data_IF_554613939787
#
_entry.id   IF_554613939787
#
_cell.length_a   1.000
_cell.length_b   1.000
_cell.length_c   1.000
_cell.angle_alpha   90.00
_cell.angle_beta   90.00
_cell.angle_gamma   90.00
#
_symmetry.space_group_name_H-M   'P 1'
#
loop_
_entity.id
_entity.type
_entity.pdbx_description
1 polymer ?
#
# COMPACT_ATOMS: atom_id res chain seq x y z
N UNK A 1 -10.90 -51.34 -3.51
CA UNK A 1 -10.99 -49.72 -4.03
C UNK A 1 -12.06 -49.68 -5.40
N UNK A 2 -12.81 -48.31 -5.40
CA UNK A 2 -13.81 -48.00 -6.40
C UNK A 2 -12.62 -47.32 -7.63
N UNK A 3 -13.54 -47.23 -8.58
CA UNK A 3 -13.13 -46.76 -10.15
C UNK A 3 -12.67 -45.05 -9.40
N UNK A 4 -13.56 -44.43 -9.14
CA UNK A 4 -13.54 -43.17 -8.33
C UNK A 4 -11.96 -42.92 -8.15
N UNK A 5 -11.83 -43.66 -6.44
CA UNK A 5 -10.67 -43.65 -5.97
C UNK A 5 -9.22 -43.89 -6.32
N UNK A 6 -9.51 -44.84 -7.38
CA UNK A 6 -8.27 -45.33 -8.18
C UNK A 6 -7.52 -44.04 -9.27
N UNK A 7 -8.91 -43.26 -9.76
CA UNK A 7 -8.74 -42.07 -10.70
C UNK A 7 -8.10 -40.66 -9.58
N UNK A 8 -8.37 -40.92 -8.65
CA UNK A 8 -8.22 -39.83 -7.53
C UNK A 8 -6.40 -40.03 -7.40
N UNK A 9 -6.44 -41.08 -7.10
CA UNK A 9 -4.76 -41.52 -6.60
C UNK A 9 -3.90 -41.00 -7.86
N UNK A 10 -4.39 -42.01 -8.62
CA UNK A 10 -3.62 -41.51 -10.28
C UNK A 10 -3.03 -39.85 -10.70
N UNK A 11 -4.11 -38.89 -10.14
CA UNK A 11 -4.26 -37.69 -10.57
C UNK A 11 -3.35 -37.03 -9.70
N UNK A 12 -3.35 -37.68 -8.66
CA UNK A 12 -2.27 -37.02 -7.63
C UNK A 12 -1.17 -36.97 -7.78
N UNK A 13 -1.02 -38.55 -8.12
CA UNK A 13 0.23 -39.06 -8.43
C UNK A 13 1.04 -38.46 -9.35
N UNK A 14 -0.05 -38.02 -10.09
CA UNK A 14 0.66 -37.05 -11.70
C UNK A 14 1.42 -35.81 -11.29
N UNK A 15 0.24 -35.13 -10.25
CA UNK A 15 0.65 -33.98 -9.71
C UNK A 15 1.49 -33.95 -8.99
N UNK A 16 2.10 -34.85 -8.33
CA UNK A 16 3.45 -34.66 -7.59
C UNK A 16 4.41 -35.11 -8.50
N UNK A 17 4.54 -36.13 -9.38
CA UNK A 17 5.51 -36.02 -11.05
C UNK A 17 5.73 -34.62 -11.54
N UNK A 18 4.71 -34.02 -11.85
CA UNK A 18 4.84 -32.61 -12.69
C UNK A 18 5.24 -31.82 -11.59
N UNK A 19 4.96 -31.67 -10.38
CA UNK A 19 5.58 -30.74 -9.80
C UNK A 19 7.45 -30.78 -9.36
N UNK A 20 7.60 -32.24 -9.26
CA UNK A 20 8.94 -32.21 -9.08
C UNK A 20 9.74 -32.16 -10.56
N UNK A 21 8.88 -32.68 -11.38
CA UNK A 21 9.70 -32.11 -13.19
C UNK A 21 9.98 -30.51 -12.80
N UNK A 22 8.83 -29.51 -12.57
CA UNK A 22 8.88 -28.28 -12.43
C UNK A 22 10.18 -27.65 -11.54
N UNK A 23 10.68 -28.86 -10.00
CA UNK A 23 11.21 -27.83 -9.06
C UNK A 23 12.19 -28.00 -9.57
N UNK A 24 13.14 -29.51 -10.72
CA UNK A 24 14.28 -29.78 -11.74
C UNK A 24 15.01 -28.81 -12.42
N UNK A 25 13.41 -28.37 -12.91
CA UNK A 25 13.97 -27.75 -14.09
C UNK A 25 14.08 -25.88 -13.40
N UNK A 26 13.37 -25.71 -12.61
CA UNK A 26 13.24 -23.98 -11.84
C UNK A 26 14.75 -24.23 -11.32
N UNK A 27 15.65 -25.31 -10.49
CA UNK A 27 16.63 -25.66 -9.91
C UNK A 27 17.53 -25.58 -11.24
N UNK A 28 17.64 -26.08 -12.48
CA UNK A 28 18.06 -26.02 -13.38
C UNK A 28 18.60 -24.35 -14.23
N UNK A 29 17.12 -23.75 -13.94
CA UNK A 29 17.41 -22.74 -14.73
C UNK A 29 17.52 -21.62 -13.33
N UNK A 30 18.13 -21.57 -12.51
CA UNK A 30 18.81 -20.52 -11.22
C UNK A 30 19.99 -21.02 -11.56
N UNK A 31 20.82 -21.73 -11.87
CA UNK A 31 22.08 -22.32 -11.83
C UNK A 31 22.58 -21.54 -13.61
N UNK A 32 22.06 -21.15 -14.57
CA UNK A 32 21.86 -20.94 -15.77
C UNK A 32 22.19 -19.35 -15.48
N UNK A 33 23.15 -18.65 -15.41
CA UNK A 33 23.39 -17.03 -15.29
C UNK A 33 22.97 -16.52 -16.89
N UNK A 34 22.70 -16.92 -17.89
CA UNK A 34 22.49 -16.37 -19.20
C UNK A 34 20.87 -16.46 -19.47
N UNK A 35 20.35 -17.65 -19.01
CA UNK A 35 18.94 -17.73 -19.11
C UNK A 35 18.75 -16.46 -17.95
N UNK A 36 19.03 -16.98 -17.12
CA UNK A 36 18.45 -15.48 -15.92
C UNK A 36 18.58 -14.50 -16.23
N UNK A 37 19.52 -13.85 -17.04
CA UNK A 37 19.84 -12.48 -17.79
C UNK A 37 19.10 -12.04 -18.31
N UNK A 38 18.76 -12.85 -19.63
CA UNK A 38 17.84 -13.03 -20.58
C UNK A 38 16.31 -12.69 -20.14
N UNK A 39 15.92 -13.60 -18.89
CA UNK A 39 14.33 -13.58 -18.50
C UNK A 39 14.38 -12.41 -17.78
N UNK A 40 15.54 -11.72 -17.45
CA UNK A 40 15.51 -10.00 -16.43
C UNK A 40 15.58 -9.13 -17.74
N UNK A 41 15.98 -9.52 -18.74
CA UNK A 41 16.23 -8.15 -20.09
C UNK A 41 14.91 -8.54 -20.66
N UNK A 42 13.76 -9.53 -20.97
CA UNK A 42 12.56 -9.81 -21.23
C UNK A 42 11.63 -9.34 -20.44
N UNK A 43 11.88 -9.65 -18.96
CA UNK A 43 10.78 -8.85 -18.24
C UNK A 43 10.96 -7.26 -18.21
N UNK A 44 11.92 -6.59 -18.73
CA UNK A 44 12.43 -4.99 -19.37
C UNK A 44 11.81 -4.69 -20.29
N UNK A 45 11.33 -5.52 -20.88
CA UNK A 45 10.47 -4.55 -22.31
C UNK A 45 8.89 -4.52 -22.23
N UNK A 46 8.40 -5.02 -21.39
CA UNK A 46 6.76 -4.49 -20.91
C UNK A 46 7.05 -3.10 -20.65
N UNK A 47 6.38 -2.50 -22.02
CA UNK A 47 5.86 -0.87 -21.50
C UNK A 47 5.62 -0.61 -20.66
N UNK A 48 6.13 0.25 -20.16
CA UNK A 48 5.83 0.94 -18.17
C UNK A 48 4.82 1.99 -18.41
N UNK A 49 3.64 1.80 -19.14
CA UNK A 49 2.57 2.34 -19.03
C UNK A 49 1.77 2.54 -17.27
N UNK A 50 1.95 3.21 -16.47
CA UNK A 50 1.37 2.97 -15.61
C UNK A 50 -0.23 3.73 -15.65
N UNK A 51 -1.25 3.20 -15.15
CA UNK A 51 -2.55 3.59 -15.80
C UNK A 51 -2.40 4.42 -14.12
N UNK A 52 -1.63 5.21 -14.03
CA UNK A 52 -2.74 6.63 -12.62
C UNK A 52 -3.46 7.31 -13.66
N UNK A 53 -4.28 7.35 -13.03
CA UNK A 53 -6.02 8.00 -13.63
C UNK A 53 -5.75 9.40 -14.45
N UNK A 54 -5.68 9.48 -15.51
CA UNK A 54 -5.90 10.84 -16.34
C UNK A 54 -6.85 11.59 -16.33
N UNK A 55 -8.02 10.55 -15.58
CA UNK A 55 -9.78 11.34 -15.26
C UNK A 55 -9.96 12.05 -14.20
N UNK A 56 -8.97 11.88 -13.11
CA UNK A 56 -8.55 12.27 -11.91
C UNK A 56 -8.64 14.08 -12.09
N UNK A 57 -8.90 14.86 -11.51
CA UNK A 57 -8.66 16.83 -11.56
C UNK A 57 -8.84 16.73 -10.03
N UNK A 58 -7.63 16.95 -9.79
CA UNK A 58 -7.41 17.83 -8.53
C UNK A 58 -8.32 18.81 -8.04
N UNK A 59 -8.33 19.46 -9.14
CA UNK A 59 -9.18 21.03 -9.08
C UNK A 59 -10.51 20.81 -8.30
N UNK A 60 -11.11 19.81 -8.96
CA UNK A 60 -12.69 19.34 -8.69
C UNK A 60 -12.98 18.90 -7.21
N UNK A 61 -11.49 18.75 -6.49
CA UNK A 61 -11.64 18.75 -4.72
C UNK A 61 -10.49 19.69 -4.39
N UNK A 62 -10.59 21.24 -4.68
CA UNK A 62 -10.09 22.64 -4.03
C UNK A 62 -8.41 21.90 -4.29
N UNK A 63 -7.56 21.07 -5.16
CA UNK A 63 -6.24 20.64 -5.13
C UNK A 63 -5.83 19.89 -3.67
N UNK A 64 -7.30 19.91 -2.80
CA UNK A 64 -7.27 18.52 -1.32
C UNK A 64 -6.87 16.83 -1.25
N UNK A 65 -6.21 16.17 -0.93
CA UNK A 65 -6.48 14.95 -0.72
C UNK A 65 -6.34 14.67 0.45
N UNK A 66 -7.37 14.07 0.78
CA UNK A 66 -7.11 13.34 2.41
C UNK A 66 -6.64 11.53 2.28
N UNK A 67 -5.42 11.01 2.77
CA UNK A 67 -5.08 9.74 2.82
C UNK A 67 -5.24 8.91 4.22
N UNK A 68 -5.39 8.24 3.73
CA UNK A 68 -6.56 7.67 5.59
C UNK A 68 -5.80 6.15 6.07
N UNK A 69 -4.93 6.25 6.97
CA UNK A 69 -4.05 5.30 6.97
C UNK A 69 -4.76 4.64 8.48
N UNK A 70 -4.04 3.88 8.85
CA UNK A 70 -4.53 2.70 10.43
C UNK A 70 -4.74 2.95 11.30
N UNK A 71 -3.66 4.09 11.51
CA UNK A 71 -3.19 4.49 13.27
C UNK A 71 -4.97 5.13 13.93
N UNK A 72 -4.95 4.88 15.61
CA UNK A 72 -5.56 4.54 16.98
C UNK A 72 -6.03 6.18 16.84
N UNK A 73 -5.32 6.88 16.13
CA UNK A 73 -6.27 8.23 16.49
C UNK A 73 -7.60 8.47 15.60
N UNK A 74 -8.33 7.86 14.44
CA UNK A 74 -8.86 7.31 13.90
C UNK A 74 -10.00 6.68 15.45
N UNK A 75 -9.91 6.07 16.13
CA UNK A 75 -10.71 5.15 16.53
C UNK A 75 -12.40 5.86 16.98
N UNK A 76 -12.78 7.01 16.96
CA UNK A 76 -13.66 8.19 17.19
C UNK A 76 -13.90 9.26 16.17
N UNK A 77 -12.73 8.68 15.12
CA UNK A 77 -13.19 9.34 14.21
C UNK A 77 -14.49 9.67 13.31
N UNK A 78 -15.16 10.94 13.17
CA UNK A 78 -16.51 10.61 12.53
C UNK A 78 -16.13 10.43 10.96
N UNK A 79 -16.63 10.02 10.46
CA UNK A 79 -16.02 9.25 9.00
C UNK A 79 -16.77 10.45 8.00
N UNK A 80 -18.25 10.90 8.45
CA UNK A 80 -18.63 12.16 7.45
C UNK A 80 -18.29 13.47 7.20
N UNK A 81 -16.82 13.76 7.91
CA UNK A 81 -16.02 14.86 7.44
C UNK A 81 -15.53 14.58 6.59
N UNK A 82 -15.02 13.37 5.56
CA UNK A 82 -14.45 13.00 5.00
C UNK A 82 -15.67 12.63 3.46
N UNK A 83 -17.15 13.40 3.46
CA UNK A 83 -18.19 13.31 2.38
C UNK A 83 -17.95 14.34 1.96
N UNK A 84 -17.59 14.12 0.26
CA UNK A 84 -17.22 14.87 -1.17
C UNK A 84 -15.83 15.43 -1.25
N UNK A 85 -14.86 14.68 -0.30
CA UNK A 85 -13.36 14.92 -0.06
C UNK A 85 -13.02 13.83 -1.12
N UNK A 86 -11.79 13.86 -1.87
CA UNK A 86 -10.91 13.05 -2.62
C UNK A 86 -10.19 12.55 -1.32
N UNK A 87 -10.38 10.84 -1.49
CA UNK A 87 -9.96 10.31 -0.36
C UNK A 87 -8.95 8.95 -0.96
N UNK A 88 -7.74 8.89 -0.10
CA UNK A 88 -7.14 7.75 -1.14
C UNK A 88 -7.38 7.05 1.04
N UNK A 89 -8.16 5.73 0.45
CA UNK A 89 -8.19 4.98 1.10
C UNK A 89 -6.84 3.34 1.69
N UNK A 90 -5.92 3.96 2.35
CA UNK A 90 -4.93 2.85 2.50
C UNK A 90 -5.20 1.03 3.51
N UNK A 91 -5.34 0.23 2.51
CA UNK A 91 -5.25 -0.66 3.57
C UNK A 91 -7.17 -0.78 3.85
N UNK A 92 -6.79 -1.25 5.16
CA UNK A 92 -8.26 -2.00 5.20
C UNK A 92 -9.25 -0.37 6.12
N UNK A 93 -8.50 0.41 5.75
CA UNK A 93 -9.52 2.27 5.44
C UNK A 93 -10.48 2.07 4.54
N UNK A 94 -10.82 1.16 3.60
CA UNK A 94 -11.82 0.99 2.41
C UNK A 94 -12.71 0.85 2.97
N UNK A 95 -13.22 -0.29 4.35
CA UNK A 95 -14.21 -0.80 5.24
C UNK A 95 -14.73 0.61 5.64
N UNK A 96 -14.29 1.64 6.01
CA UNK A 96 -15.14 2.92 6.65
C UNK A 96 -14.93 4.16 5.88
N UNK A 97 -14.80 3.59 4.56
CA UNK A 97 -14.97 4.69 3.42
C UNK A 97 -15.57 4.31 2.49
N UNK A 98 -16.54 3.42 1.91
CA UNK A 98 -17.04 3.14 0.41
C UNK A 98 -17.13 3.80 -0.52
N UNK A 99 -16.87 5.23 -0.22
CA UNK A 99 -16.73 6.33 -1.26
C UNK A 99 -15.67 6.97 -1.23
N UNK A 100 -14.63 6.01 -1.09
CA UNK A 100 -13.09 6.59 -1.52
C UNK A 100 -12.75 6.89 -2.85
N UNK A 101 -12.07 7.43 -3.31
CA UNK A 101 -11.91 7.47 -4.72
C UNK A 101 -10.78 6.60 -4.98
N UNK A 102 -9.67 6.48 -3.95
CA UNK A 102 -8.95 5.12 -4.42
C UNK A 102 -8.86 4.18 -3.20
N UNK A 103 -8.59 2.97 -3.41
CA UNK A 103 -7.79 2.16 -2.57
C UNK A 103 -6.42 1.89 -2.90
N UNK A 104 -5.60 1.76 -1.37
CA UNK A 104 -4.33 1.86 -1.89
C UNK A 104 -3.61 0.55 -0.95
N UNK A 105 -2.84 -0.43 -1.72
CA UNK A 105 -2.09 -1.67 -1.08
C UNK A 105 -0.73 -1.61 -0.95
N UNK A 106 -0.10 -2.35 -0.55
CA UNK A 106 1.18 -2.89 -1.00
C UNK A 106 1.60 -4.38 -1.05
N UNK A 107 1.18 -4.63 0.13
CA UNK A 107 1.47 -6.33 0.64
C UNK A 107 0.62 -7.36 -0.63
N UNK A 108 1.70 -8.19 -0.49
CA UNK A 108 1.58 -9.46 -1.45
C UNK A 108 0.54 -10.02 -1.48
N UNK A 109 -0.11 -10.51 -0.42
CA UNK A 109 -1.32 -11.44 0.15
C UNK A 109 -2.38 -10.64 0.21
N UNK A 110 -2.57 -9.45 0.31
CA UNK A 110 -3.79 -8.36 0.79
C UNK A 110 -5.09 -8.54 0.00
N UNK A 111 -4.34 -8.75 -1.64
CA UNK A 111 -5.36 -8.69 -2.67
C UNK A 111 -5.91 -10.30 -1.85
N UNK A 112 -5.72 -11.27 -2.25
CA UNK A 112 -5.96 -12.95 -1.74
C UNK A 112 -6.76 -12.70 -0.45
N UNK A 113 -6.74 -11.71 0.47
CA UNK A 113 -7.45 -12.00 1.95
C UNK A 113 -8.60 -11.34 1.73
N UNK A 114 -8.31 -9.54 1.07
CA UNK A 114 -9.32 -8.81 0.97
C UNK A 114 -10.52 -8.98 -0.47
N UNK A 115 -9.85 -9.16 -1.37
CA UNK A 115 -10.71 -9.72 -2.39
C UNK A 115 -12.18 -9.54 -2.64
N UNK A 116 -13.14 -9.97 -1.80
CA UNK A 116 -14.32 -10.14 -1.39
C UNK A 116 -14.77 -8.90 -1.15
N UNK A 117 -14.15 -7.76 -0.27
CA UNK A 117 -14.40 -6.39 0.03
C UNK A 117 -14.06 -5.73 -0.92
N UNK A 118 -12.69 -5.99 -1.42
CA UNK A 118 -12.64 -4.51 -2.49
C UNK A 118 -13.17 -4.94 -3.67
N UNK A 119 -13.57 -6.14 -4.45
CA UNK A 119 -14.57 -5.92 -5.46
C UNK A 119 -15.90 -5.42 -5.37
N UNK A 120 -16.29 -4.97 -4.02
CA UNK A 120 -17.38 -4.25 -3.53
C UNK A 120 -17.38 -2.93 -3.96
N UNK A 121 -16.47 -2.57 -3.46
CA UNK A 121 -15.64 -1.16 -3.77
C UNK A 121 -15.82 -0.42 -4.47
N UNK A 122 -16.34 0.61 -5.36
CA UNK A 122 -16.44 1.61 -6.17
C UNK A 122 -14.99 1.85 -6.12
N UNK A 123 -13.96 2.79 -5.51
CA UNK A 123 -13.09 3.29 -5.81
C UNK A 123 -11.64 2.47 -7.04
N UNK A 124 -10.92 2.86 -7.34
CA UNK A 124 -9.64 2.46 -7.77
C UNK A 124 -9.09 1.68 -7.40
N UNK A 125 -8.62 0.53 -7.60
CA UNK A 125 -7.45 -0.17 -6.76
C UNK A 125 -6.39 0.26 -7.20
N UNK A 126 -5.29 0.32 -6.46
CA UNK A 126 -3.66 0.50 -6.59
C UNK A 126 -3.38 -0.10 -5.94
N UNK A 127 -1.93 -1.15 -6.48
CA UNK A 127 -1.19 -1.50 -5.63
C UNK A 127 0.28 -1.02 -5.82
N UNK A 128 0.93 -1.04 -4.83
CA UNK A 128 2.40 -0.41 -4.92
C UNK A 128 3.16 -1.63 -5.03
N UNK A 129 3.83 -2.11 -6.25
CA UNK A 129 4.57 -3.36 -6.50
C UNK A 129 5.80 -2.92 -6.58
N UNK A 130 7.28 -3.62 -5.74
CA UNK A 130 8.22 -3.48 -5.88
C UNK A 130 8.29 -4.95 -7.05
N UNK A 131 9.81 -4.49 -7.95
CA UNK A 131 10.36 -5.09 -9.63
C UNK A 131 10.21 -6.72 -9.17
N UNK A 132 10.40 -7.03 -8.25
CA UNK A 132 10.87 -8.75 -8.34
C UNK A 132 9.78 -9.17 -7.12
N UNK A 133 8.43 -8.68 -7.00
CA UNK A 133 7.35 -9.14 -6.48
C UNK A 133 6.19 -9.61 -7.64
N UNK A 134 5.23 -10.42 -7.35
CA UNK A 134 4.21 -11.20 -8.39
C UNK A 134 3.17 -10.38 -8.76
N UNK A 135 3.06 -9.86 -9.97
CA UNK A 135 1.95 -9.03 -10.88
C UNK A 135 0.63 -9.83 -10.32
N UNK A 136 -0.23 -9.11 -9.54
CA UNK A 136 -1.83 -9.19 -9.45
C UNK A 136 -2.39 -9.17 -10.82
N UNK A 137 -2.51 -10.46 -11.67
CA UNK A 137 -3.22 -10.49 -12.98
C UNK A 137 -5.10 -10.23 -12.46
N UNK A 138 -5.46 -8.74 -12.02
CA UNK A 138 -6.61 -8.94 -12.32
C UNK A 138 -7.35 -7.26 -12.81
N UNK A 139 -8.37 -7.45 -13.27
CA UNK A 139 -8.92 -6.39 -14.00
C UNK A 139 -9.13 -4.92 -13.12
N UNK A 140 -9.57 -5.77 -11.86
CA UNK A 140 -9.65 -4.00 -11.00
C UNK A 140 -8.74 -3.38 -10.32
N UNK A 141 -7.31 -3.93 -10.71
CA UNK A 141 -6.05 -4.11 -9.66
C UNK A 141 -5.09 -3.17 -11.00
N UNK A 142 -4.80 -2.06 -10.23
CA UNK A 142 -4.04 -1.28 -10.85
C UNK A 142 -2.54 -1.14 -10.11
N UNK A 143 -1.48 -1.84 -11.19
CA UNK A 143 -0.03 -1.50 -10.46
C UNK A 143 0.64 -0.64 -10.65
N UNK A 144 0.97 -0.03 -9.67
CA UNK A 144 2.19 0.98 -9.40
C UNK A 144 3.40 0.17 -8.91
N UNK A 145 4.67 0.95 -10.04
CA UNK A 145 6.45 0.17 -9.59
C UNK A 145 7.16 1.11 -8.57
N UNK A 146 6.88 0.26 -7.45
CA UNK A 146 7.91 1.01 -6.31
C UNK A 146 9.05 0.92 -6.69
N UNK A 147 9.80 1.47 -6.45
CA UNK A 147 11.49 2.42 -6.55
C UNK A 147 12.30 1.46 -5.41
N UNK A 148 12.89 0.43 -5.30
CA UNK A 148 13.61 -0.51 -4.61
C UNK A 148 13.92 -0.25 -3.39
N UNK A 149 14.42 1.52 -3.54
CA UNK A 149 15.06 1.90 -2.49
C UNK A 149 13.66 2.33 -1.88
N UNK A 150 13.86 2.89 -0.71
CA UNK A 150 12.66 3.23 0.29
C UNK A 150 12.54 4.58 0.03
N UNK A 151 13.90 5.59 0.16
CA UNK A 151 13.71 6.65 0.56
C UNK A 151 13.98 7.50 -1.30
N UNK A 152 13.39 8.22 -0.99
CA UNK A 152 13.13 9.39 -2.62
C UNK A 152 11.52 9.97 -2.95
N UNK A 153 11.98 10.65 -4.49
CA UNK A 153 11.06 11.26 -4.95
C UNK A 153 10.83 11.01 -6.37
N UNK A 154 10.15 10.44 -7.39
CA UNK A 154 9.82 10.40 -8.23
C UNK A 154 8.85 11.30 -8.74
N UNK A 155 9.41 12.06 -10.01
CA UNK A 155 8.62 13.37 -10.79
C UNK A 155 8.27 12.37 -11.93
N UNK A 156 8.45 10.79 -11.96
CA UNK A 156 8.17 10.05 -13.21
C UNK A 156 6.40 9.73 -13.04
N UNK A 157 5.38 9.68 -13.38
CA UNK A 157 4.21 9.65 -13.01
C UNK A 157 4.31 7.71 -13.40
N UNK A 158 3.29 7.11 -11.96
CA UNK A 158 3.51 6.12 -11.68
C UNK A 158 4.72 5.54 -11.09
N UNK A 159 5.76 6.00 -10.78
CA UNK A 159 7.07 5.24 -10.27
C UNK A 159 6.78 6.15 -8.96
N UNK A 160 6.96 5.23 -7.36
CA UNK A 160 6.73 5.62 -6.71
C UNK A 160 7.68 5.04 -5.34
N UNK A 161 8.39 6.09 -4.70
CA UNK A 161 9.12 5.24 -3.46
C UNK A 161 8.29 5.10 -2.28
N UNK A 162 8.55 4.26 -1.54
CA UNK A 162 7.79 3.43 -0.09
C UNK A 162 7.67 3.49 0.57
N UNK A 163 8.63 4.00 1.16
CA UNK A 163 9.49 4.66 2.61
C UNK A 163 9.34 3.45 3.62
N UNK A 164 9.53 2.16 3.48
CA UNK A 164 8.80 1.17 4.29
C UNK A 164 7.59 1.24 4.86
N UNK A 165 6.39 1.97 4.37
CA UNK A 165 5.08 1.85 4.17
C UNK A 165 4.47 2.58 3.14
N UNK A 166 2.95 2.41 2.98
CA UNK A 166 1.93 2.50 1.84
C UNK A 166 1.60 4.25 2.21
N UNK A 167 2.03 4.61 3.33
CA UNK A 167 0.85 5.89 2.94
C UNK A 167 2.14 7.22 2.43
N UNK A 168 3.57 6.82 2.61
CA UNK A 168 4.71 6.90 2.09
C UNK A 168 4.48 7.19 0.46
N UNK A 169 4.00 5.88 -0.19
CA UNK A 169 3.75 5.93 -1.70
C UNK A 169 2.36 6.65 -1.69
N UNK A 170 1.64 7.13 -0.95
CA UNK A 170 0.02 7.51 -1.04
C UNK A 170 0.37 9.15 -1.25
N UNK A 171 1.07 9.25 -0.64
CA UNK A 171 1.88 10.78 -0.69
C UNK A 171 2.46 11.41 -2.23
N UNK A 172 3.01 10.81 -3.20
CA UNK A 172 3.53 10.41 -4.01
C UNK A 172 2.21 10.22 -5.04
N UNK A 173 2.08 9.73 -4.65
CA UNK A 173 0.58 9.30 -5.78
C UNK A 173 -0.57 10.26 -5.84
N UNK A 174 -0.49 11.38 -4.81
CA UNK A 174 -1.34 12.09 -4.36
C UNK A 174 -0.96 13.53 -5.57
N UNK A 175 0.37 13.98 -5.16
CA UNK A 175 0.98 14.53 -5.63
C UNK A 175 1.09 13.99 -7.37
N UNK A 176 1.57 13.17 -7.80
CA UNK A 176 1.32 12.96 -9.66
C UNK A 176 -0.23 12.83 -9.86
N UNK A 177 -1.48 12.92 -8.91
CA UNK A 177 -2.65 13.35 -9.22
C UNK A 177 -2.99 14.34 -9.00
N UNK A 178 -1.93 15.71 -9.16
CA UNK A 178 -2.24 16.78 -9.33
C UNK A 178 -2.39 17.66 -8.14
N UNK A 179 -2.53 17.31 -6.72
CA UNK A 179 -2.98 17.77 -5.09
C UNK A 179 -1.94 18.16 -4.97
N UNK A 180 -1.96 19.62 -4.80
CA UNK A 180 -1.13 20.35 -3.70
C UNK A 180 -1.35 19.87 -1.80
N UNK A 181 -2.00 20.16 -1.68
CA UNK A 181 -2.45 19.44 -0.09
C UNK A 181 -2.89 18.65 -0.02
N UNK A 182 -2.38 17.89 0.94
CA UNK A 182 -2.15 16.41 1.60
C UNK A 182 -2.26 16.08 3.05
N UNK A 183 -3.53 16.03 3.48
CA UNK A 183 -4.11 15.54 4.54
C UNK A 183 -3.84 14.25 5.03
N UNK A 184 -2.70 14.04 5.92
CA UNK A 184 -2.87 12.57 7.02
C UNK A 184 -3.62 12.34 7.96
N UNK A 185 -4.33 11.73 7.67
CA UNK A 185 -5.36 11.06 8.75
C UNK A 185 -4.77 9.75 9.45
N UNK A 186 -4.73 9.14 10.54
CA UNK A 186 -4.39 7.90 11.00
C UNK A 186 -2.70 8.01 10.78
N UNK A 187 -1.67 8.92 10.93
CA UNK A 187 -0.60 8.61 11.02
C UNK A 187 0.37 8.82 12.05
N UNK A 188 0.36 7.78 13.18
CA UNK A 188 0.42 8.23 14.27
C UNK A 188 1.99 8.23 14.80
N UNK A 189 2.75 6.80 14.16
CA UNK A 189 3.38 6.95 14.03
C UNK A 189 4.15 6.07 15.30
N UNK A 190 3.13 5.80 16.16
CA UNK A 190 3.25 5.32 17.58
C UNK A 190 3.77 4.46 17.90
N UNK A 191 4.37 3.75 17.70
CA UNK A 191 5.31 2.16 18.56
C UNK A 191 4.08 1.82 19.05
N UNK A 192 3.36 0.83 20.00
CA UNK A 192 2.56 0.80 21.16
C UNK A 192 2.86 -0.83 21.00
N UNK A 193 3.30 -1.43 22.00
CA UNK A 193 3.07 -2.79 22.19
C UNK A 193 4.20 -3.68 21.79
N UNK A 194 4.36 -5.12 22.64
CA UNK A 194 5.61 -5.81 22.43
C UNK A 194 5.74 -6.43 21.01
N UNK A 195 6.64 -6.26 19.89
CA UNK A 195 6.99 -6.92 19.39
C UNK A 195 6.88 -8.50 19.36
N UNK A 196 5.79 -8.88 17.92
CA UNK A 196 5.43 -10.62 17.86
C UNK A 196 5.45 -10.80 16.50
N UNK A 197 6.20 -11.93 15.96
CA UNK A 197 6.08 -12.25 14.27
C UNK A 197 5.66 -13.46 14.97
N UNK A 198 4.63 -13.66 13.94
CA UNK A 198 3.63 -14.80 13.68
C UNK A 198 2.84 -14.82 14.72
N UNK A 199 2.05 -14.05 15.16
CA UNK A 199 1.22 -14.10 15.94
C UNK A 199 -0.10 -13.36 14.98
N UNK A 200 -1.00 -14.68 15.05
CA UNK A 200 -2.12 -14.47 14.53
C UNK A 200 -3.71 -13.51 15.35
N UNK A 201 -4.11 -12.81 14.60
CA UNK A 201 -4.66 -11.52 15.49
C UNK A 201 -3.88 -10.74 16.61
N UNK A 202 -3.22 -10.12 16.79
CA UNK A 202 -2.63 -9.46 17.12
C UNK A 202 -3.43 -7.77 17.73
N UNK A 203 -3.85 -8.38 19.17
CA UNK A 203 -4.67 -7.62 19.92
C UNK A 203 -4.11 -6.33 20.60
N UNK A 204 -4.09 -4.84 19.98
CA UNK A 204 -3.29 -4.36 20.01
C UNK A 204 -3.21 -2.49 19.54
N UNK A 205 -3.53 -1.17 19.88
CA UNK A 205 -3.19 -0.36 20.10
C UNK A 205 -2.54 0.46 19.16
N UNK A 206 -1.46 0.13 17.84
CA UNK A 206 -1.09 0.46 16.55
C UNK A 206 -2.14 0.60 15.47
N UNK A 207 -3.29 0.35 15.56
CA UNK A 207 -4.25 0.37 14.52
C UNK A 207 -5.78 0.44 15.18
N UNK A 208 -6.63 1.49 14.35
CA UNK A 208 -8.23 2.10 14.88
C UNK A 208 -8.56 0.10 14.55
N UNK A 209 -8.32 -0.57 13.67
CA UNK A 209 -8.75 -2.00 13.57
C UNK A 209 -8.20 -3.08 14.18
N UNK A 210 -8.75 -4.38 14.26
CA UNK A 210 -8.48 -5.32 14.07
C UNK A 210 -7.80 -6.35 12.72
N UNK A 211 -7.42 -7.46 13.28
CA UNK A 211 -7.00 -8.71 11.84
C UNK A 211 -5.75 -8.12 11.08
N UNK A 212 -4.83 -7.89 12.31
CA UNK A 212 -3.27 -7.42 11.96
C UNK A 212 -2.21 -9.12 12.29
N UNK A 213 -1.48 -9.47 11.58
CA UNK A 213 -0.99 -10.39 11.85
C UNK A 213 0.74 -10.47 12.40
N UNK A 214 0.61 -9.40 12.87
CA UNK A 214 2.53 -8.97 13.35
C UNK A 214 2.32 -7.28 13.80
N UNK A 215 2.60 -7.39 15.09
CA UNK A 215 3.07 -5.51 15.77
C UNK A 215 4.50 -5.38 15.01
N UNK A 216 4.98 -4.38 14.37
CA UNK A 216 6.24 -3.94 13.37
C UNK A 216 6.63 -3.73 14.95
N UNK A 217 8.24 -3.93 14.88
CA UNK A 217 9.35 -3.50 15.89
C UNK A 217 9.41 -1.84 15.77
N UNK A 218 9.85 -1.76 17.36
CA UNK A 218 9.90 0.47 17.03
C UNK A 218 11.24 0.80 16.25
N UNK A 219 12.49 -0.36 15.74
CA UNK A 219 13.29 -0.42 14.54
C UNK A 219 12.67 0.06 13.36
N UNK A 220 11.17 -0.41 12.83
CA UNK A 220 10.79 -0.17 11.68
C UNK A 220 9.80 1.28 11.77
N UNK A 221 9.03 1.72 12.84
CA UNK A 221 8.65 3.03 12.83
C UNK A 221 9.79 4.16 12.60
N UNK A 222 11.25 3.82 13.45
CA UNK A 222 12.34 5.11 13.51
C UNK A 222 12.85 4.89 11.81
N UNK A 223 12.98 3.83 10.88
CA UNK A 223 12.83 3.93 9.93
C UNK A 223 11.95 4.69 8.95
N UNK A 224 10.78 4.38 9.81
CA UNK A 224 9.30 4.69 8.57
C UNK A 224 9.72 6.74 8.73
N UNK A 225 9.94 7.26 9.97
CA UNK A 225 9.83 8.36 10.32
C UNK A 225 11.11 9.00 9.83
N UNK A 226 12.71 8.47 9.93
CA UNK A 226 13.73 8.85 8.62
C UNK A 226 13.10 9.45 7.38
N UNK A 227 12.35 8.51 7.09
CA UNK A 227 11.89 8.34 5.59
C UNK A 227 10.92 9.70 5.26
N UNK A 228 10.01 9.77 6.37
CA UNK A 228 9.42 11.20 6.10
C UNK A 228 10.11 12.42 6.11
N UNK A 229 11.09 12.15 7.09
CA UNK A 229 11.73 13.47 7.63
C UNK A 229 12.55 14.01 6.02
N UNK A 230 13.33 12.84 5.23
CA UNK A 230 13.45 12.97 4.00
C UNK A 230 12.57 13.77 2.90
N UNK A 231 11.19 13.63 2.98
CA UNK A 231 10.45 13.57 1.88
C UNK A 231 10.21 15.24 2.53
N UNK A 232 10.36 15.68 3.91
CA UNK A 232 9.94 16.86 3.47
C UNK A 232 10.87 18.17 2.32
N UNK A 233 11.61 18.01 2.03
CA UNK A 233 12.55 18.31 1.49
C UNK A 233 12.39 18.52 -0.44
N UNK A 234 11.77 16.90 -0.30
CA UNK A 234 11.34 16.66 -1.74
C UNK A 234 9.50 17.82 -1.98
N UNK A 235 8.96 17.11 -1.13
CA UNK A 235 7.64 17.98 -0.90
C UNK A 235 7.85 19.64 -1.30
N UNK A 236 8.56 20.40 -0.90
CA UNK A 236 8.85 22.19 -0.45
C UNK A 236 9.24 21.77 -1.62
N UNK A 237 10.11 21.42 -2.48
CA UNK A 237 10.77 21.77 -3.88
C UNK A 237 9.73 21.62 -5.16
N UNK A 238 8.90 21.01 -4.80
CA UNK A 238 7.47 20.50 -5.64
C UNK A 238 6.53 21.86 -5.29
N UNK A 239 6.22 22.62 -4.21
CA UNK A 239 5.37 23.23 -3.24
C UNK A 239 4.26 22.16 -3.49
N UNK A 240 4.29 21.10 -3.04
CA UNK A 240 3.39 20.12 -1.62
C UNK A 240 3.11 20.46 -0.26
N UNK A 241 2.42 21.11 0.03
CA UNK A 241 1.70 21.34 1.19
C UNK A 241 1.46 19.07 2.59
N UNK A 242 2.08 19.26 3.09
CA UNK A 242 1.75 17.55 3.48
C UNK A 242 1.56 18.36 5.06
N UNK A 243 0.40 18.08 5.94
CA UNK A 243 -0.31 18.29 7.09
C UNK A 243 -0.76 17.08 7.43
N UNK A 244 -0.33 16.71 8.74
CA UNK A 244 -0.59 15.42 9.73
C UNK A 244 -1.65 15.77 10.17
N UNK A 245 -2.52 15.34 10.39
CA UNK A 245 -4.06 15.38 11.10
C UNK A 245 -3.99 14.82 12.33
N UNK A 246 -3.75 15.58 13.73
CA UNK A 246 -3.52 14.45 14.83
C UNK A 246 -3.34 15.84 15.34
N UNK A 247 -3.31 15.40 17.42
CA UNK A 247 -2.69 16.37 18.14
C UNK A 247 -1.00 16.40 18.27
N UNK A 248 -0.18 17.37 18.65
CA UNK A 248 1.20 17.35 18.95
C UNK A 248 1.61 16.49 20.16
N UNK A 249 0.70 15.68 20.56
CA UNK A 249 0.95 14.71 21.73
C UNK A 249 0.19 13.72 21.22
N UNK A 250 -0.72 13.30 20.53
CA UNK A 250 -1.06 12.03 19.78
C UNK A 250 -0.12 11.50 18.49
N UNK A 251 1.04 11.63 17.67
CA UNK A 251 1.57 11.45 16.58
C UNK A 251 2.93 11.74 16.75
N UNK A 252 4.05 10.77 16.62
CA UNK A 252 5.37 10.70 16.28
C UNK A 252 5.71 11.30 15.20
N UNK A 253 4.93 11.64 14.00
CA UNK A 253 5.29 11.77 13.00
C UNK A 253 5.13 13.82 12.55
N UNK A 254 6.56 14.38 13.18
CA UNK A 254 6.67 15.67 13.77
C UNK A 254 7.05 16.53 12.77
N UNK A 255 7.83 15.75 11.32
CA UNK A 255 8.37 16.78 10.07
C UNK A 255 7.41 17.27 9.38
N UNK A 256 6.05 17.19 9.04
CA UNK A 256 5.17 18.18 9.22
C UNK A 256 4.40 19.29 9.85
N UNK A 257 3.54 20.19 9.70
CA UNK A 257 3.03 21.20 10.04
C UNK A 257 1.54 19.88 10.64
N UNK A 258 1.30 20.09 11.85
CA UNK A 258 0.20 19.27 12.74
C UNK A 258 -1.15 20.19 13.16
N UNK A 259 -1.74 19.73 12.24
CA UNK A 259 -3.46 20.23 12.82
C UNK A 259 -4.39 19.23 13.19
N UNK A 260 -5.07 19.71 14.62
CA UNK A 260 -6.45 19.12 15.00
C UNK A 260 -7.05 18.67 13.83
N UNK A 261 -7.92 17.97 14.44
CA UNK A 261 -9.07 17.40 13.84
C UNK A 261 -10.14 18.79 13.28
N UNK A 262 -10.50 19.35 14.09
CA UNK A 262 -11.46 20.63 14.41
C UNK A 262 -10.86 21.78 13.74
N UNK A 263 -9.50 21.95 13.63
CA UNK A 263 -8.93 22.63 12.72
C UNK A 263 -8.58 22.30 10.99
N UNK A 264 -8.86 21.43 10.57
CA UNK A 264 -9.20 20.60 9.27
C UNK A 264 -10.87 20.60 9.03
N UNK A 265 -11.20 20.25 10.23
CA UNK A 265 -12.91 20.11 9.67
C UNK A 265 -13.74 20.70 10.67
N UNK A 266 -14.08 22.45 10.55
CA UNK A 266 -14.46 22.95 11.34
C UNK A 266 -16.12 22.41 11.24
N UNK A 267 -16.67 22.35 12.85
CA UNK A 267 -18.39 22.07 12.92
C UNK A 267 -19.22 22.74 11.73
#
# INVERSE_FOLDING_TARGET
MDPVQKRRVQKHQRAIQEAAKRRRQDQKNKNNPKAAAETAAKRNKVKRVLPVPKDIKASEFNNECYIVGGGPSLTKFDWKKLDGKFVIAVNRSYEVLPDAQIVYFTDDDYWSRHTKGMLKHTGKKYRGRLAKRVVIKHPDVLEIQLQPQPSGWSDQFGELYHGSNSGFACIQLAAQLGFTTIYLLGYDMKHRGKYNRGAKNCKGTTHWHNGHRRIDPATAYAMMLRHYQKMVAHAKQRNINIINVNTPKGTDLKCFPIKSFEGVFPS
#
